data_IF_433781882488
#
_entry.id   IF_433781882488
#
_cell.length_a   1.000
_cell.length_b   1.000
_cell.length_c   1.000
_cell.angle_alpha   90.00
_cell.angle_beta   90.00
_cell.angle_gamma   90.00
#
_symmetry.space_group_name_H-M   'P 1'
#
loop_
_entity.id
_entity.type
_entity.pdbx_description
1 polymer ?
#
# COMPACT_ATOMS: atom_id res chain seq x y z
N UNK A 1 -18.03 -16.74 -9.54
CA UNK A 1 -16.86 -16.26 -8.50
C UNK A 1 -15.86 -14.57 -8.86
N UNK A 2 -15.78 -14.06 -7.97
CA UNK A 2 -15.45 -12.72 -8.57
C UNK A 2 -13.61 -13.04 -8.24
N UNK A 3 -12.80 -11.96 -8.81
CA UNK A 3 -11.63 -12.79 -9.06
C UNK A 3 -10.95 -10.67 -7.90
N UNK A 4 -10.07 -11.73 -7.11
CA UNK A 4 -9.82 -10.95 -5.82
C UNK A 4 -8.38 -9.95 -6.54
N UNK A 5 -9.10 -8.92 -6.26
CA UNK A 5 -8.10 -7.44 -7.10
C UNK A 5 -7.39 -7.01 -5.51
N UNK A 6 -5.67 -7.16 -5.29
CA UNK A 6 -5.20 -7.01 -4.19
C UNK A 6 -4.65 -5.24 -4.77
N UNK A 7 -5.07 -4.37 -3.75
CA UNK A 7 -4.73 -2.93 -3.63
C UNK A 7 -3.84 -2.73 -2.78
N UNK A 8 -2.28 -1.84 -2.86
CA UNK A 8 -1.42 -1.82 -2.71
C UNK A 8 -1.39 -0.03 -2.35
N UNK A 9 -1.05 0.08 -1.06
CA UNK A 9 -0.11 1.89 -0.93
C UNK A 9 0.78 1.48 -0.09
N UNK A 10 2.11 2.09 -1.14
CA UNK A 10 3.53 1.95 0.29
C UNK A 10 3.83 3.20 0.51
N UNK A 11 4.11 3.61 1.59
CA UNK A 11 5.23 5.14 1.84
C UNK A 11 6.73 4.98 1.64
N UNK A 12 6.60 6.09 0.48
CA UNK A 12 8.18 6.12 0.09
C UNK A 12 9.61 5.77 1.10
N UNK A 13 9.27 6.66 1.83
CA UNK A 13 10.28 6.97 3.05
C UNK A 13 10.25 5.77 3.63
N UNK A 14 9.63 5.19 4.49
CA UNK A 14 9.49 4.20 5.46
C UNK A 14 8.81 2.86 4.93
N UNK A 15 8.72 2.56 3.72
CA UNK A 15 8.30 1.72 3.35
C UNK A 15 7.12 0.79 3.64
N UNK A 16 6.37 1.42 4.74
CA UNK A 16 5.38 1.31 6.02
C UNK A 16 4.42 0.87 4.49
N UNK A 17 3.42 0.00 4.94
CA UNK A 17 2.56 -0.88 3.44
C UNK A 17 0.94 -0.85 4.18
N UNK A 18 0.00 -0.67 3.44
CA UNK A 18 -1.34 -1.05 3.29
C UNK A 18 -1.34 -1.82 2.68
N UNK A 19 -2.62 -2.80 2.37
CA UNK A 19 -2.74 -3.52 1.72
C UNK A 19 -4.78 -4.26 2.07
N UNK A 20 -5.77 -4.09 1.01
CA UNK A 20 -6.45 -5.02 1.03
C UNK A 20 -6.68 -5.57 -0.15
N UNK A 21 -7.36 -6.61 -0.05
CA UNK A 21 -8.10 -7.48 -0.97
C UNK A 21 -9.02 -6.63 -1.45
N UNK A 22 -9.50 -6.56 -2.79
CA UNK A 22 -11.36 -5.88 -3.12
C UNK A 22 -11.51 -6.77 -4.71
N UNK A 23 -13.20 -6.53 -5.02
CA UNK A 23 -13.44 -7.39 -5.85
C UNK A 23 -13.42 -7.02 -7.11
N UNK A 24 -12.87 -5.61 -7.26
CA UNK A 24 -12.59 -4.81 -8.86
C UNK A 24 -11.43 -3.93 -8.65
N UNK A 25 -11.37 -3.40 -9.54
CA UNK A 25 -10.39 -2.38 -9.63
C UNK A 25 -10.86 -0.60 -10.12
N UNK A 26 -12.23 -0.44 -9.79
CA UNK A 26 -13.24 0.15 -11.15
C UNK A 26 -12.55 1.97 -9.67
N UNK A 27 -12.60 3.31 -10.45
CA UNK A 27 -12.11 3.94 -9.89
C UNK A 27 -13.06 4.75 -8.67
N UNK A 28 -14.34 4.02 -8.00
CA UNK A 28 -14.25 4.41 -7.03
C UNK A 28 -14.13 3.47 -5.72
N UNK A 29 -13.78 2.02 -6.40
CA UNK A 29 -13.20 1.00 -5.40
C UNK A 29 -12.11 1.67 -4.94
N UNK A 30 -10.81 2.17 -6.17
CA UNK A 30 -9.27 2.49 -5.44
C UNK A 30 -9.82 4.04 -4.82
N UNK A 31 -11.10 4.32 -5.01
CA UNK A 31 -10.94 5.63 -4.30
C UNK A 31 -11.43 5.68 -2.60
N UNK A 32 -12.37 4.37 -2.58
CA UNK A 32 -12.41 3.92 -1.04
C UNK A 32 -11.15 3.50 -0.14
N UNK A 33 -10.61 2.84 -1.23
CA UNK A 33 -8.96 1.76 -0.57
C UNK A 33 -7.71 3.16 -0.13
N UNK A 34 -7.82 4.47 -1.37
CA UNK A 34 -7.19 5.22 -0.69
C UNK A 34 -7.45 6.07 0.62
N UNK A 35 -8.83 6.21 0.49
CA UNK A 35 -9.25 6.77 1.64
C UNK A 35 -8.95 6.32 2.92
N UNK A 36 -9.01 4.76 3.16
CA UNK A 36 -8.51 3.91 4.34
C UNK A 36 -6.68 3.38 4.23
N UNK A 37 -6.61 3.86 2.96
CA UNK A 37 -5.10 3.93 3.09
C UNK A 37 -4.42 5.12 4.00
N UNK A 38 -5.08 6.20 3.72
CA UNK A 38 -4.65 7.65 4.41
C UNK A 38 -4.75 7.39 5.47
N UNK A 39 -6.60 7.07 5.97
CA UNK A 39 -6.96 6.77 7.47
C UNK A 39 -5.80 5.92 8.44
N UNK A 40 -5.11 5.15 7.83
CA UNK A 40 -3.81 3.62 7.83
C UNK A 40 -2.67 4.68 8.21
N UNK A 41 -2.58 5.40 7.34
CA UNK A 41 -0.88 6.11 7.76
C UNK A 41 -1.37 7.26 8.55
N UNK A 42 -2.25 7.92 8.51
CA UNK A 42 -2.46 9.23 9.19
C UNK A 42 -2.56 8.64 10.69
N UNK A 43 -3.06 7.33 11.60
CA UNK A 43 -2.75 6.93 12.24
C UNK A 43 -1.28 6.23 12.84
N UNK A 44 -0.25 6.67 12.24
CA UNK A 44 1.01 6.63 12.40
C UNK A 44 1.84 8.06 12.07
N UNK A 45 0.72 8.60 11.82
CA UNK A 45 1.23 10.36 11.98
C UNK A 45 1.99 10.76 10.68
N UNK A 46 1.68 9.77 9.54
CA UNK A 46 2.10 10.05 8.04
C UNK A 46 1.16 11.09 7.63
N UNK A 47 1.60 12.30 6.57
CA UNK A 47 0.57 12.89 6.23
C UNK A 47 0.98 12.61 4.83
N UNK A 48 0.15 12.42 4.06
CA UNK A 48 0.35 11.79 2.33
C UNK A 48 0.32 13.21 2.21
N UNK A 49 0.92 13.59 1.20
CA UNK A 49 1.28 14.96 0.36
C UNK A 49 1.26 14.95 -1.13
N UNK A 50 1.54 13.36 -1.92
CA UNK A 50 2.24 12.70 -2.92
C UNK A 50 1.56 11.98 -3.06
N UNK A 51 0.49 11.27 -4.38
CA UNK A 51 -0.24 10.02 -4.37
C UNK A 51 0.52 9.71 -6.10
N UNK A 52 1.42 9.09 -6.05
CA UNK A 52 2.30 8.29 -7.38
C UNK A 52 1.01 6.91 -7.58
N UNK A 53 0.80 6.95 -8.67
CA UNK A 53 -0.23 5.89 -9.70
C UNK A 53 0.91 5.46 -10.76
N UNK A 54 0.18 4.82 -11.67
CA UNK A 54 -0.03 4.25 -12.83
C UNK A 54 -0.76 4.54 -14.02
N UNK A 55 -0.77 4.66 -15.06
CA UNK A 55 -1.56 5.39 -15.82
C UNK A 55 -3.08 4.80 -15.88
N UNK A 56 -3.29 3.63 -15.33
CA UNK A 56 -4.27 3.04 -15.28
C UNK A 56 -5.49 3.87 -15.55
N UNK A 57 -6.89 3.47 -15.78
CA UNK A 57 -8.43 4.11 -15.77
C UNK A 57 -8.85 4.70 -14.37
N UNK A 58 -8.52 3.49 -13.35
CA UNK A 58 -9.31 3.52 -12.59
C UNK A 58 -8.65 5.30 -11.48
N UNK A 59 -7.41 5.12 -12.45
CA UNK A 59 -6.97 6.51 -11.25
C UNK A 59 -6.17 7.51 -11.86
N UNK A 60 -6.52 7.67 -13.68
CA UNK A 60 -6.46 8.24 -14.55
C UNK A 60 -7.69 9.52 -14.77
N UNK A 61 -8.89 8.37 -14.73
CA UNK A 61 -9.31 8.98 -15.54
C UNK A 61 -10.95 9.05 -14.44
N UNK A 62 -10.11 8.42 -13.13
CA UNK A 62 -11.67 8.65 -12.21
C UNK A 62 -11.50 9.95 -11.90
N UNK A 63 -13.01 10.48 -11.51
CA UNK A 63 -13.27 11.26 -10.55
C UNK A 63 -13.25 11.39 -9.32
N UNK A 64 -14.04 9.82 -8.95
CA UNK A 64 -14.13 9.35 -7.69
C UNK A 64 -12.27 9.45 -7.00
N UNK A 65 -11.80 9.00 -7.87
CA UNK A 65 -9.95 8.75 -7.43
C UNK A 65 -9.52 10.52 -7.05
N UNK A 66 -9.76 11.12 -7.81
CA UNK A 66 -9.49 12.55 -7.85
C UNK A 66 -9.93 13.38 -6.47
N UNK A 67 -11.42 12.84 -6.28
CA UNK A 67 -11.81 13.67 -5.01
C UNK A 67 -11.09 12.80 -3.73
N UNK A 68 -10.89 11.35 -4.13
CA UNK A 68 -9.93 11.01 -2.62
C UNK A 68 -8.61 11.78 -2.66
N UNK A 69 -7.91 12.23 -3.49
CA UNK A 69 -6.77 12.13 -3.32
C UNK A 69 -6.88 14.21 -2.81
N UNK A 70 -8.02 15.03 -3.36
CA UNK A 70 -7.62 15.79 -3.03
C UNK A 70 -8.51 16.03 -1.65
N UNK A 71 -9.37 15.22 -1.20
CA UNK A 71 -9.74 15.18 0.37
C UNK A 71 -8.76 14.71 1.44
N UNK A 72 -7.40 14.25 0.58
CA UNK A 72 -6.21 13.84 1.94
C UNK A 72 -5.55 15.55 1.76
N UNK A 73 -5.70 15.77 0.77
CA UNK A 73 -4.90 17.29 0.23
C UNK A 73 -4.21 17.22 -0.24
N UNK A 74 -3.62 16.18 -1.04
CA UNK A 74 -2.29 15.77 -1.57
C UNK A 74 -2.89 16.10 -3.14
N UNK A 75 -1.34 15.53 -3.94
CA UNK A 75 -1.28 15.93 -5.10
C UNK A 75 -1.33 14.42 -5.51
N UNK A 76 -1.91 14.20 -7.07
CA UNK A 76 -1.70 13.01 -7.74
C UNK A 76 -0.93 13.16 -8.61
N UNK A 77 0.56 11.83 -8.94
CA UNK A 77 1.44 12.05 -9.78
C UNK A 77 1.41 10.72 -10.75
N UNK A 78 1.83 10.83 -11.74
CA UNK A 78 1.79 9.63 -12.26
C UNK A 78 2.97 9.44 -12.91
N UNK A 79 3.05 7.68 -12.50
CA UNK A 79 4.61 7.70 -13.13
C UNK A 79 5.40 7.78 -14.59
N UNK A 80 6.32 8.43 -14.94
CA UNK A 80 6.37 8.54 -16.33
C UNK A 80 6.71 7.12 -17.15
N UNK A 81 6.37 7.74 -18.57
CA UNK A 81 6.24 6.95 -19.90
C UNK A 81 7.91 6.36 -19.87
N UNK A 82 7.79 5.04 -19.88
CA UNK A 82 9.35 4.11 -19.84
C UNK A 82 10.47 5.01 -18.82
N UNK A 83 9.45 4.91 -18.08
CA UNK A 83 10.72 5.01 -16.22
C UNK A 83 10.04 4.45 -15.30
N UNK A 84 10.22 3.16 -15.57
CA UNK A 84 9.70 2.05 -14.70
C UNK A 84 9.99 2.05 -13.06
N UNK A 85 11.46 2.58 -13.00
CA UNK A 85 11.67 2.81 -11.78
C UNK A 85 11.35 3.87 -10.69
N UNK A 86 10.57 4.63 -11.29
CA UNK A 86 9.46 5.96 -10.36
C UNK A 86 8.25 5.32 -9.64
N UNK A 87 8.18 3.74 -10.02
CA UNK A 87 7.27 3.34 -9.20
C UNK A 87 7.76 1.38 -8.64
N UNK A 88 9.12 1.47 -8.48
CA UNK A 88 9.89 0.03 -8.30
C UNK A 88 9.61 0.08 -6.90
N UNK A 89 9.40 0.55 -5.82
CA UNK A 89 8.96 0.75 -4.31
C UNK A 89 7.58 0.04 -4.39
N UNK A 90 6.75 0.05 -5.13
CA UNK A 90 5.71 -0.31 -5.14
C UNK A 90 5.64 -1.35 -6.27
N UNK A 91 6.31 -1.70 -6.65
CA UNK A 91 6.92 -3.20 -7.82
C UNK A 91 7.22 -4.30 -6.79
N UNK A 92 8.62 -3.70 -6.32
CA UNK A 92 9.35 -4.63 -5.21
C UNK A 92 8.50 -5.18 -3.90
N UNK A 93 7.13 -4.22 -3.44
CA UNK A 93 6.28 -4.53 -2.53
C UNK A 93 5.90 -5.54 -2.89
N UNK A 94 4.83 -5.47 -4.02
CA UNK A 94 4.14 -6.76 -4.77
C UNK A 94 4.76 -7.73 -5.16
N UNK A 95 6.38 -8.04 -5.33
CA UNK A 95 6.98 -8.76 -5.13
C UNK A 95 7.27 -9.92 -3.92
N UNK A 96 7.76 -9.03 -3.06
CA UNK A 96 7.44 -9.82 -1.50
C UNK A 96 6.17 -9.83 -1.29
N UNK A 97 5.33 -9.35 -1.46
CA UNK A 97 3.43 -10.02 -1.28
C UNK A 97 3.46 -11.23 -2.14
N UNK A 98 3.64 -11.73 -3.31
CA UNK A 98 3.52 -12.64 -3.77
C UNK A 98 4.28 -13.73 -3.39
N UNK A 99 5.64 -13.26 -2.75
CA UNK A 99 6.90 -14.72 -2.58
C UNK A 99 6.32 -15.02 -0.91
N UNK A 100 6.30 -14.31 -0.28
CA UNK A 100 5.80 -14.04 1.16
C UNK A 100 4.76 -14.44 2.00
N UNK A 101 3.66 -14.24 1.07
CA UNK A 101 1.97 -14.04 1.29
C UNK A 101 1.27 -14.93 -0.09
N UNK A 102 1.06 -14.62 -0.83
CA UNK A 102 0.19 -15.59 -1.76
C UNK A 102 0.45 -16.53 -1.98
N UNK A 103 1.72 -16.51 -2.78
CA UNK A 103 2.27 -17.94 -2.97
C UNK A 103 3.25 -18.77 -2.11
N UNK A 104 3.39 -18.20 -0.59
CA UNK A 104 3.96 -18.78 0.48
C UNK A 104 3.49 -20.02 0.77
N UNK A 105 2.21 -20.33 1.04
CA UNK A 105 1.75 -21.89 1.23
C UNK A 105 0.25 -22.33 0.06
N UNK A 106 0.29 -23.75 0.41
CA UNK A 106 -0.81 -23.79 -0.22
C UNK A 106 -2.06 -23.49 0.59
N UNK A 107 -3.21 -22.36 0.23
CA UNK A 107 -4.46 -22.36 1.22
C UNK A 107 -5.56 -23.13 1.11
N UNK A 108 -6.42 -23.35 1.61
CA UNK A 108 -7.58 -24.15 1.65
C UNK A 108 -8.75 -23.65 0.58
N UNK A 109 -8.60 -22.14 0.31
CA UNK A 109 -9.42 -21.22 0.37
C UNK A 109 -9.19 -20.17 -0.04
N UNK A 110 -9.67 -19.35 -1.17
CA UNK A 110 -9.48 -17.40 -1.15
C UNK A 110 -9.46 -16.62 -0.07
N UNK A 111 -10.72 -17.33 0.89
CA UNK A 111 -11.27 -17.02 1.94
C UNK A 111 -10.23 -16.93 3.48
N UNK A 112 -9.28 -18.00 3.39
CA UNK A 112 -8.32 -18.38 4.13
C UNK A 112 -7.27 -17.36 3.48
N UNK A 113 -6.70 -17.39 2.70
CA UNK A 113 -5.85 -16.35 2.27
C UNK A 113 -6.03 -15.09 2.59
N UNK A 114 -7.13 -14.17 2.19
CA UNK A 114 -7.27 -12.89 2.65
C UNK A 114 -7.46 -13.04 4.27
N UNK A 115 -8.00 -14.03 5.16
CA UNK A 115 -8.18 -13.75 6.26
C UNK A 115 -6.61 -14.23 6.78
N UNK A 116 -5.17 -14.33 6.27
CA UNK A 116 -4.10 -14.72 6.72
C UNK A 116 -3.54 -13.01 6.67
N UNK A 117 -4.03 -11.81 5.50
CA UNK A 117 -2.99 -10.96 5.23
C UNK A 117 -3.01 -10.03 6.68
N UNK A 118 -3.65 -9.75 7.37
CA UNK A 118 -3.53 -8.76 8.30
C UNK A 118 -2.02 -9.24 8.90
N UNK A 119 -2.36 -10.53 9.70
CA UNK A 119 -1.14 -10.78 10.00
C UNK A 119 0.11 -10.77 9.57
N UNK A 120 0.12 -10.81 8.23
CA UNK A 120 1.29 -11.09 7.52
C UNK A 120 1.91 -9.60 7.36
N UNK A 121 0.72 -8.50 7.10
CA UNK A 121 0.98 -7.60 6.79
C UNK A 121 1.76 -6.80 8.21
N UNK A 122 1.39 -6.68 9.29
CA UNK A 122 2.22 -6.46 10.13
C UNK A 122 2.99 -7.16 10.75
N UNK A 123 3.41 -8.16 10.25
CA UNK A 123 4.84 -8.86 10.19
C UNK A 123 5.65 -7.76 9.22
N UNK A 124 5.34 -7.76 8.04
CA UNK A 124 5.65 -6.91 7.25
C UNK A 124 6.33 -5.86 7.43
N UNK A 125 5.67 -4.94 8.38
CA UNK A 125 5.28 -3.69 8.74
C UNK A 125 6.48 -3.30 9.80
N UNK A 126 6.26 -4.36 11.07
CA UNK A 126 6.75 -4.05 12.19
C UNK A 126 7.81 -5.03 12.80
N UNK A 127 8.02 -5.84 11.77
CA UNK A 127 9.14 -7.50 12.38
C UNK A 127 10.11 -7.39 11.39
N UNK A 128 9.83 -7.39 9.62
CA UNK A 128 10.64 -7.75 8.39
C UNK A 128 11.82 -7.04 8.27
N UNK A 129 13.21 -7.67 8.40
CA UNK A 129 14.27 -6.54 8.25
C UNK A 129 14.28 -6.13 6.53
N UNK A 130 14.61 -4.73 6.27
CA UNK A 130 15.03 -4.42 5.12
C UNK A 130 16.34 -3.89 4.83
N UNK A 131 17.04 -4.14 4.09
CA UNK A 131 18.36 -4.20 3.99
C UNK A 131 18.41 -2.23 3.27
N UNK A 132 17.54 -1.65 2.92
CA UNK A 132 17.27 -0.46 2.56
C UNK A 132 17.25 0.39 3.94
N UNK A 133 16.70 -0.06 5.03
CA UNK A 133 16.69 0.18 6.60
C UNK A 133 17.70 0.12 7.50
N UNK A 134 18.50 -0.36 6.67
CA UNK A 134 19.64 -0.74 7.83
C UNK A 134 19.14 -1.97 8.49
N UNK A 135 18.48 -2.94 7.84
CA UNK A 135 17.91 -4.56 8.48
C UNK A 135 17.22 -4.25 9.61
N UNK A 136 16.12 -2.47 9.73
CA UNK A 136 15.28 -2.66 10.38
C UNK A 136 13.85 -2.63 9.59
N UNK A 137 12.54 -2.93 10.59
CA UNK A 137 11.08 -2.82 9.67
C UNK A 137 11.08 -1.79 8.88
N UNK A 138 10.08 -1.52 8.85
CA UNK A 138 9.39 -0.14 7.91
C UNK A 138 9.02 0.65 9.44
N UNK A 139 8.22 0.08 10.07
CA UNK A 139 8.12 0.92 11.45
C UNK A 139 9.17 2.10 11.88
N UNK A 140 10.40 1.68 11.72
CA UNK A 140 11.77 1.56 12.40
C UNK A 140 11.93 3.35 11.53
N UNK A 141 11.13 3.93 10.61
CA UNK A 141 11.45 4.91 10.03
C UNK A 141 10.13 6.07 10.26
N UNK A 142 9.25 5.55 11.02
CA UNK A 142 7.78 6.27 11.00
C UNK A 142 8.76 7.27 12.39
N UNK A 143 8.59 8.65 11.76
CA UNK A 143 9.31 9.27 12.99
C UNK A 143 8.12 10.24 13.76
N UNK A 144 7.04 10.09 13.72
CA UNK A 144 5.71 10.63 13.91
C UNK A 144 5.17 9.80 14.96
N UNK A 145 5.72 8.46 15.07
CA UNK A 145 4.77 7.82 16.33
C UNK A 145 5.52 8.48 17.54
N UNK A 146 4.42 8.95 18.48
CA UNK A 146 5.06 9.25 19.68
C UNK A 146 6.14 8.27 20.20
N UNK A 147 6.75 9.21 20.24
CA UNK A 147 7.98 8.55 21.30
C UNK A 147 7.83 8.74 22.49
N UNK A 148 7.35 7.60 23.15
CA UNK A 148 6.77 7.13 24.67
C UNK A 148 7.85 7.25 24.88
N UNK A 149 8.29 8.42 25.10
CA UNK A 149 9.23 8.68 26.12
C UNK A 149 8.45 8.18 27.50
N UNK A 150 8.41 7.00 27.74
CA UNK A 150 8.14 6.95 28.78
C UNK A 150 8.76 6.08 29.57
#
# INVERSE_FOLDING_TARGET
MGYDYVHVAVDDHSRLAYVEVLPDERGATCAGFLRRAGAFFAGYGITIERVMTDNAWCYRRSRDFRAAVAELGAVQRFIKPHCPWTNGKAERFNQTLAYEWAYARVFDSSAQRVDSLPAWLHGYNHHRPHTALAGKPPISRVTNVPRFDI
#
